data_IF_105032097731
#
_entry.id   IF_105032097731
#
_cell.length_a   1.000
_cell.length_b   1.000
_cell.length_c   1.000
_cell.angle_alpha   90.00
_cell.angle_beta   90.00
_cell.angle_gamma   90.00
#
_symmetry.space_group_name_H-M   'P 1'
#
loop_
_entity.id
_entity.type
_entity.pdbx_description
1 polymer ?
#
# COMPACT_ATOMS: atom_id res chain seq x y z
N UNK A 1 47.47 57.64 7.58
CA UNK A 1 46.39 56.45 7.30
C UNK A 1 47.46 55.33 7.93
N UNK A 2 48.21 55.35 8.33
CA UNK A 2 49.00 53.81 8.67
C UNK A 2 48.57 53.45 10.39
N UNK A 3 48.71 54.05 11.05
CA UNK A 3 48.07 54.05 13.05
C UNK A 3 47.06 53.15 12.67
N UNK A 4 46.06 53.22 11.38
CA UNK A 4 44.67 52.36 11.67
C UNK A 4 44.33 51.29 11.50
N UNK A 5 45.45 50.71 10.78
CA UNK A 5 46.03 49.34 10.26
C UNK A 5 46.77 48.59 11.20
N UNK A 6 47.44 49.62 12.02
CA UNK A 6 48.26 48.54 13.15
C UNK A 6 47.67 48.27 14.20
N UNK A 7 46.37 49.34 14.94
CA UNK A 7 45.71 49.02 15.51
C UNK A 7 44.77 47.45 15.65
N UNK A 8 44.08 47.48 14.32
CA UNK A 8 43.20 46.42 13.30
C UNK A 8 44.05 45.23 13.65
N UNK A 9 45.37 45.37 13.37
CA UNK A 9 46.43 44.19 13.55
C UNK A 9 46.72 43.66 15.05
N UNK A 10 46.93 44.50 15.85
CA UNK A 10 46.92 44.59 17.52
C UNK A 10 45.59 43.88 18.03
N UNK A 11 44.20 44.24 17.75
CA UNK A 11 43.57 44.04 18.45
C UNK A 11 43.30 42.20 17.53
N UNK A 12 43.64 41.68 16.55
CA UNK A 12 43.51 40.51 16.02
C UNK A 12 44.41 39.50 16.47
N UNK A 13 46.13 40.00 16.94
CA UNK A 13 46.61 39.52 17.78
C UNK A 13 46.39 38.79 19.18
N UNK A 14 45.13 40.45 19.89
CA UNK A 14 44.60 40.10 21.08
C UNK A 14 43.92 38.94 21.20
N UNK A 15 42.98 38.97 20.44
CA UNK A 15 41.84 37.61 19.73
C UNK A 15 42.18 36.47 19.66
N UNK A 16 43.62 36.24 19.01
CA UNK A 16 44.32 34.74 18.93
C UNK A 16 44.91 34.52 19.89
N UNK A 17 45.37 35.02 21.05
CA UNK A 17 46.20 34.80 22.05
C UNK A 17 45.25 34.23 23.20
N UNK A 18 44.06 35.04 23.04
CA UNK A 18 42.88 35.23 24.49
C UNK A 18 42.16 33.65 24.55
N UNK A 19 42.36 32.93 23.21
CA UNK A 19 42.09 31.45 22.80
C UNK A 19 42.86 30.38 22.86
N UNK A 20 43.86 30.16 23.95
CA UNK A 20 44.53 29.06 24.62
C UNK A 20 44.67 29.10 25.61
N UNK A 21 43.25 29.10 26.48
CA UNK A 21 43.67 28.90 27.93
C UNK A 21 42.84 27.03 27.78
N UNK A 22 43.10 26.35 27.84
CA UNK A 22 43.32 24.67 28.37
C UNK A 22 42.50 24.89 29.87
N UNK A 23 40.92 25.07 29.34
CA UNK A 23 39.92 25.13 30.60
C UNK A 23 40.64 23.56 31.11
N UNK A 24 40.92 23.15 32.44
CA UNK A 24 40.61 22.65 32.94
C UNK A 24 40.23 21.12 33.03
N UNK A 25 39.77 19.92 32.56
CA UNK A 25 38.38 19.36 32.70
C UNK A 25 38.61 18.63 34.03
N UNK A 26 37.89 19.70 34.97
CA UNK A 26 37.46 18.85 36.06
C UNK A 26 36.83 18.20 36.10
N UNK A 27 36.55 17.03 36.50
CA UNK A 27 35.73 16.00 36.63
C UNK A 27 34.63 16.16 37.63
N UNK A 28 33.45 16.36 37.05
CA UNK A 28 32.03 16.42 37.74
C UNK A 28 31.61 14.97 38.53
N UNK A 29 31.57 15.45 39.96
CA UNK A 29 30.86 13.99 40.78
C UNK A 29 29.95 13.98 40.69
N UNK A 30 29.06 13.47 39.98
CA UNK A 30 27.49 13.28 39.88
C UNK A 30 27.23 11.92 41.18
N UNK A 31 26.65 12.74 42.12
CA UNK A 31 26.09 11.43 43.39
C UNK A 31 24.87 9.85 42.50
N UNK A 32 25.53 9.14 42.80
CA UNK A 32 25.16 7.63 42.18
C UNK A 32 23.66 7.82 42.77
N UNK A 33 22.42 7.92 42.36
CA UNK A 33 21.26 7.65 42.07
C UNK A 33 21.46 6.37 42.79
N UNK A 34 20.58 5.47 43.73
CA UNK A 34 20.27 4.21 43.88
C UNK A 34 19.47 3.66 43.13
N UNK A 35 20.08 2.13 42.44
CA UNK A 35 19.06 1.84 41.09
C UNK A 35 17.67 0.92 42.37
N UNK A 36 16.62 1.38 42.11
CA UNK A 36 15.40 0.60 42.40
C UNK A 36 14.99 -0.48 41.67
N UNK A 37 15.20 -0.91 42.70
CA UNK A 37 15.27 -2.90 41.45
C UNK A 37 14.13 -2.99 41.13
N UNK A 38 13.89 -4.23 39.54
CA UNK A 38 12.97 -3.72 38.65
C UNK A 38 11.82 -4.71 39.13
N UNK A 39 11.45 -5.56 40.33
CA UNK A 39 11.12 -6.50 40.64
C UNK A 39 9.34 -5.43 41.37
N UNK A 40 9.40 -4.28 41.60
CA UNK A 40 8.19 -3.42 42.10
C UNK A 40 7.42 -3.34 41.22
N UNK A 41 7.73 -3.02 39.76
CA UNK A 41 6.87 -2.76 38.68
C UNK A 41 5.83 -3.98 37.96
N UNK A 42 6.50 -4.74 38.21
CA UNK A 42 6.32 -6.41 37.71
C UNK A 42 4.88 -6.68 38.76
N UNK A 43 4.76 -6.63 40.33
CA UNK A 43 3.60 -6.52 41.03
C UNK A 43 2.39 -5.94 40.81
N UNK A 44 2.74 -4.64 40.05
CA UNK A 44 1.66 -3.79 40.06
C UNK A 44 0.74 -3.63 38.47
N UNK A 45 2.05 -4.38 37.79
CA UNK A 45 1.08 -4.65 36.07
C UNK A 45 0.43 -5.81 36.73
N UNK A 46 0.80 -7.16 37.27
CA UNK A 46 0.17 -8.29 37.42
C UNK A 46 -1.59 -8.24 38.04
N UNK A 47 -1.57 -7.30 39.03
CA UNK A 47 -2.49 -7.04 39.58
C UNK A 47 -3.88 -6.46 38.78
N UNK A 48 -3.95 -5.76 37.53
CA UNK A 48 -4.62 -4.83 36.84
C UNK A 48 -4.76 -5.94 35.75
N UNK A 49 -3.94 -7.12 35.50
CA UNK A 49 -4.44 -7.89 34.40
C UNK A 49 -5.66 -9.15 34.84
N UNK A 50 -5.85 -9.49 36.18
CA UNK A 50 -6.66 -10.29 36.44
C UNK A 50 -8.53 -9.89 36.76
N UNK A 51 -8.29 -8.57 37.00
CA UNK A 51 -9.74 -8.06 36.62
C UNK A 51 -10.54 -7.79 35.80
N UNK A 52 -10.24 -7.88 34.50
CA UNK A 52 -10.66 -7.91 33.03
C UNK A 52 -10.56 -9.45 32.81
N UNK A 53 -9.68 -10.28 33.03
CA UNK A 53 -10.13 -12.11 32.20
C UNK A 53 -11.08 -12.67 33.23
N UNK A 54 -11.86 -12.28 33.88
CA UNK A 54 -12.47 -13.02 35.07
C UNK A 54 -13.89 -13.53 34.63
N UNK A 55 -14.06 -12.73 33.35
CA UNK A 55 -15.87 -13.06 32.93
C UNK A 55 -16.01 -13.96 31.53
N UNK A 56 -14.79 -14.42 30.95
CA UNK A 56 -14.99 -15.14 29.71
C UNK A 56 -14.73 -16.53 29.74
N UNK A 57 -14.57 -17.34 30.76
CA UNK A 57 -14.15 -18.70 30.94
C UNK A 57 -14.45 -19.77 31.90
N UNK A 58 -16.05 -19.52 31.81
CA UNK A 58 -17.05 -20.79 32.43
C UNK A 58 -18.46 -20.83 32.18
N UNK A 59 -18.68 -21.30 30.98
CA UNK A 59 -20.06 -21.73 30.43
C UNK A 59 -19.59 -23.26 29.84
N UNK A 60 -19.12 -24.07 29.61
CA UNK A 60 -18.79 -25.33 29.35
C UNK A 60 -18.83 -26.79 30.63
N UNK A 61 -20.02 -26.43 30.48
CA UNK A 61 -20.18 -28.03 31.54
C UNK A 61 -20.09 -28.86 30.64
N UNK A 62 -19.17 -29.88 31.26
CA UNK A 62 -18.96 -31.10 31.51
C UNK A 62 -19.84 -32.62 31.71
N UNK A 63 -20.09 -33.15 30.45
CA UNK A 63 -20.65 -34.47 31.07
C UNK A 63 -19.75 -35.75 31.02
N UNK A 64 -20.33 -36.36 32.04
CA UNK A 64 -19.08 -37.43 32.86
C UNK A 64 -20.02 -38.27 32.47
N UNK A 65 -19.33 -39.61 31.56
CA UNK A 65 -19.96 -40.69 31.54
C UNK A 65 -19.74 -41.72 32.76
N UNK A 66 -21.30 -42.32 33.17
CA UNK A 66 -21.06 -43.48 34.52
C UNK A 66 -20.73 -44.62 33.94
N UNK A 67 -20.24 -45.37 35.22
CA UNK A 67 -19.53 -46.95 34.81
C UNK A 67 -20.86 -47.98 35.01
N UNK A 68 -20.64 -48.52 33.69
CA UNK A 68 -21.60 -50.10 33.78
C UNK A 68 -21.31 -50.71 35.11
N UNK A 69 -22.08 -51.54 36.02
CA UNK A 69 -21.65 -52.52 36.86
C UNK A 69 -22.18 -53.80 36.56
N UNK A 70 -21.28 -54.78 36.19
CA UNK A 70 -21.54 -55.80 35.73
C UNK A 70 -22.54 -56.97 36.44
N UNK A 71 -23.55 -57.89 35.83
CA UNK A 71 -23.94 -59.25 35.86
C UNK A 71 -24.53 -59.61 34.47
N UNK A 72 -23.94 -61.18 34.52
CA UNK A 72 -23.71 -62.44 34.36
C UNK A 72 -24.36 -63.74 33.78
N UNK A 73 -23.80 -63.84 32.75
CA UNK A 73 -23.55 -65.33 32.20
C UNK A 73 -25.29 -65.56 31.48
N UNK A 74 -25.34 -66.28 30.43
CA UNK A 74 -25.03 -67.73 30.17
C UNK A 74 -25.32 -67.96 28.80
N UNK A 75 -23.83 -69.09 27.96
CA UNK A 75 -24.25 -69.29 26.42
C UNK A 75 -25.08 -70.64 26.33
N UNK A 76 -24.67 -71.22 25.33
CA UNK A 76 -23.88 -71.11 24.38
C UNK A 76 -24.08 -71.08 22.62
N UNK A 77 -23.19 -70.82 21.61
CA UNK A 77 -22.40 -71.91 20.86
C UNK A 77 -23.15 -72.87 19.75
N UNK A 78 -22.80 -72.28 18.60
CA UNK A 78 -23.37 -73.31 17.22
C UNK A 78 -22.00 -73.02 15.97
N UNK A 79 -21.27 -73.68 16.03
CA UNK A 79 -20.12 -72.55 14.63
C UNK A 79 -20.34 -74.22 13.50
N UNK A 80 -19.44 -73.59 12.10
CA UNK A 80 -19.82 -72.63 11.62
C UNK A 80 -20.04 -73.21 9.99
N UNK A 81 -19.92 -72.30 8.73
CA UNK A 81 -19.38 -72.82 7.81
C UNK A 81 -18.78 -71.40 6.31
N UNK A 82 -17.94 -71.35 5.90
CA UNK A 82 -17.89 -70.64 4.39
C UNK A 82 -17.78 -71.40 2.99
N UNK A 83 -17.96 -70.89 1.97
CA UNK A 83 -17.44 -69.49 1.33
C UNK A 83 -18.35 -69.06 0.56
N UNK A 84 -17.84 -67.55 -0.27
CA UNK A 84 -17.62 -67.26 -1.48
C UNK A 84 -18.72 -66.18 -1.79
N UNK A 85 -18.72 -65.32 -2.46
CA UNK A 85 -18.42 -64.00 -3.54
C UNK A 85 -19.69 -63.27 -4.14
N UNK A 86 -20.52 -62.46 -3.58
CA UNK A 86 -20.85 -61.22 -4.54
C UNK A 86 -20.73 -59.66 -4.10
N UNK A 87 -20.09 -59.00 -5.61
CA UNK A 87 -20.27 -57.64 -5.27
C UNK A 87 -21.78 -57.08 -4.22
N UNK A 88 -20.61 -55.21 -4.18
CA UNK A 88 -20.87 -54.19 -3.79
C UNK A 88 -22.89 -53.98 -4.64
N UNK A 89 -23.25 -52.89 -4.35
CA UNK A 89 -23.02 -51.40 -3.04
C UNK A 89 -24.16 -51.01 -1.88
N UNK A 90 -24.05 -49.66 -1.32
CA UNK A 90 -24.57 -48.94 -1.11
C UNK A 90 -25.33 -48.93 1.07
N UNK A 91 -24.98 -47.51 1.49
CA UNK A 91 -25.92 -46.37 1.82
C UNK A 91 -27.18 -47.31 3.04
N UNK A 92 -26.93 -46.87 4.22
CA UNK A 92 -28.25 -46.19 4.49
C UNK A 92 -28.52 -46.05 6.59
N UNK A 93 -28.84 -44.84 6.60
CA UNK A 93 -29.56 -44.72 7.96
C UNK A 93 -30.80 -45.57 8.28
N UNK A 94 -31.38 -45.58 9.43
CA UNK A 94 -31.64 -44.72 10.67
C UNK A 94 -32.06 -45.63 11.65
N UNK A 95 -32.78 -45.13 12.70
CA UNK A 95 -34.57 -44.69 12.64
C UNK A 95 -34.88 -43.59 13.44
N UNK A 96 -35.52 -42.93 12.64
CA UNK A 96 -37.45 -41.85 13.38
C UNK A 96 -38.01 -43.04 14.02
N UNK A 97 -38.68 -42.10 15.01
CA UNK A 97 -40.35 -41.68 15.16
C UNK A 97 -40.84 -41.23 16.40
N UNK A 98 -42.04 -40.48 16.53
CA UNK A 98 -42.78 -39.81 16.16
C UNK A 98 -43.84 -38.95 16.87
N UNK A 99 -44.32 -38.12 16.43
CA UNK A 99 -45.54 -37.50 16.97
C UNK A 99 -45.58 -35.62 17.51
N UNK A 100 -46.64 -35.19 16.91
CA UNK A 100 -47.76 -34.82 15.82
C UNK A 100 -48.33 -33.27 16.41
N UNK A 101 -48.73 -32.90 15.45
CA UNK A 101 -49.85 -31.66 15.29
C UNK A 101 -50.42 -30.10 16.15
N UNK A 102 -49.97 -29.50 15.91
CA UNK A 102 -51.69 -28.39 15.61
C UNK A 102 -51.10 -27.00 15.47
N UNK A 103 -52.35 -26.54 14.56
CA UNK A 103 -52.32 -25.09 13.99
C UNK A 103 -53.00 -24.41 14.99
N UNK A 104 -53.17 -22.54 14.72
CA UNK A 104 -54.42 -22.27 14.20
C UNK A 104 -54.49 -20.96 13.00
N UNK A 105 -54.98 -20.42 12.40
CA UNK A 105 -55.04 -19.31 11.89
C UNK A 105 -55.78 -18.08 12.60
N UNK A 106 -55.51 -16.81 11.83
CA UNK A 106 -56.56 -15.78 12.04
C UNK A 106 -55.53 -14.50 11.99
N UNK A 107 -55.45 -13.03 11.61
CA UNK A 107 -56.49 -12.66 10.76
C UNK A 107 -56.01 -11.29 10.39
N UNK A 108 -55.86 -10.77 9.00
CA UNK A 108 -56.43 -9.16 8.68
C UNK A 108 -55.79 -8.23 9.08
N UNK A 109 -55.32 -7.13 8.22
CA UNK A 109 -55.61 -6.14 8.04
C UNK A 109 -54.51 -5.28 6.83
N UNK A 110 -55.19 -4.67 5.73
CA UNK A 110 -54.35 -4.04 4.78
C UNK A 110 -55.28 -2.37 4.68
N UNK A 111 -54.55 -1.25 4.64
CA UNK A 111 -55.25 -0.44 3.62
C UNK A 111 -54.06 -0.30 2.32
N UNK A 112 -55.47 0.10 1.03
CA UNK A 112 -54.82 0.33 -0.24
C UNK A 112 -55.01 2.69 0.08
N UNK A 113 -54.36 2.64 -0.76
CA UNK A 113 -54.12 3.23 -2.01
C UNK A 113 -54.79 4.61 -1.99
N UNK A 114 -53.89 5.32 -2.67
CA UNK A 114 -54.15 6.87 -3.46
C UNK A 114 -53.54 7.72 -4.47
N UNK A 115 -53.74 7.34 -5.51
CA UNK A 115 -53.08 7.80 -7.27
C UNK A 115 -53.69 9.49 -7.75
N UNK A 116 -53.25 10.20 -8.27
CA UNK A 116 -52.91 11.19 -9.00
C UNK A 116 -52.32 12.23 -8.92
N UNK A 117 -51.49 13.33 -9.58
CA UNK A 117 -51.39 13.18 -11.17
C UNK A 117 -50.50 14.09 -11.91
N UNK A 118 -50.38 14.59 -13.10
CA UNK A 118 -49.25 15.02 -13.71
C UNK A 118 -48.82 16.18 -13.70
N UNK A 119 -47.40 17.08 -14.35
CA UNK A 119 -46.79 18.10 -15.16
C UNK A 119 -48.03 19.14 -14.52
N UNK A 120 -46.90 20.40 -15.11
CA UNK A 120 -45.71 20.82 -15.89
C UNK A 120 -44.27 21.04 -15.89
N UNK A 121 -43.34 21.28 -16.62
CA UNK A 121 -42.18 21.89 -17.11
C UNK A 121 -41.85 23.67 -16.90
N UNK A 122 -41.04 23.85 -16.53
CA UNK A 122 -40.62 25.01 -17.47
C UNK A 122 -38.92 24.97 -18.03
N UNK A 123 -39.09 25.40 -18.89
CA UNK A 123 -37.81 25.59 -19.62
C UNK A 123 -36.50 26.92 -18.77
N UNK A 124 -35.46 26.43 -19.50
CA UNK A 124 -34.43 27.37 -19.11
C UNK A 124 -33.04 27.38 -20.25
N UNK A 125 -33.16 27.82 -21.34
CA UNK A 125 -31.68 28.04 -22.11
C UNK A 125 -30.49 28.77 -21.27
N UNK A 126 -29.73 28.49 -21.42
CA UNK A 126 -28.24 29.66 -21.72
C UNK A 126 -27.65 29.48 -23.05
N UNK A 127 -27.51 31.19 -23.89
CA UNK A 127 -26.80 31.47 -24.56
C UNK A 127 -25.52 30.92 -24.64
N UNK A 128 -24.76 30.42 -25.62
CA UNK A 128 -23.31 30.99 -25.93
C UNK A 128 -23.50 32.04 -27.11
N UNK A 129 -22.54 32.92 -26.96
CA UNK A 129 -21.89 34.26 -27.53
C UNK A 129 -20.51 34.01 -27.79
N UNK A 130 -20.22 34.17 -28.80
CA UNK A 130 -18.72 34.59 -29.14
C UNK A 130 -17.56 34.57 -28.62
N UNK A 131 -16.77 33.87 -28.73
CA UNK A 131 -15.25 34.30 -29.39
C UNK A 131 -13.67 34.17 -29.44
N UNK A 132 -12.61 33.98 -29.94
CA UNK A 132 -10.99 34.15 -29.87
C UNK A 132 -10.44 32.75 -30.24
N UNK A 133 -10.12 32.20 -31.08
CA UNK A 133 -8.64 32.69 -31.77
C UNK A 133 -8.17 32.50 -31.15
N UNK A 134 -7.38 30.90 -32.29
CA UNK A 134 -5.63 30.37 -32.50
C UNK A 134 -4.71 31.55 -32.42
N UNK A 135 -3.69 31.63 -31.58
CA UNK A 135 -2.49 31.59 -32.15
C UNK A 135 -1.34 31.05 -31.28
N UNK A 136 -0.62 30.30 -32.20
CA UNK A 136 0.74 29.94 -32.16
C UNK A 136 1.44 31.02 -32.78
N UNK A 137 2.93 31.02 -32.28
CA UNK A 137 3.82 32.40 -31.92
C UNK A 137 4.02 33.27 -33.10
N UNK A 138 4.82 34.46 -33.26
CA UNK A 138 5.43 34.97 -34.46
C UNK A 138 6.15 36.23 -33.42
N UNK A 139 6.87 36.10 -33.11
CA UNK A 139 8.72 36.75 -33.58
C UNK A 139 8.55 38.29 -33.18
N UNK A 140 9.14 38.85 -32.17
CA UNK A 140 9.36 40.25 -32.30
C UNK A 140 10.60 40.72 -32.47
N UNK A 141 10.39 40.99 -33.39
CA UNK A 141 11.33 42.29 -34.19
C UNK A 141 11.95 43.31 -33.82
N UNK A 142 12.92 43.58 -33.70
CA UNK A 142 13.84 44.82 -33.64
C UNK A 142 13.11 45.73 -33.28
N UNK A 143 13.63 46.82 -31.70
CA UNK A 143 13.91 48.50 -32.55
C UNK A 143 15.15 49.14 -32.15
N UNK A 144 15.95 49.53 -33.59
CA UNK A 144 16.79 50.26 -33.76
C UNK A 144 17.24 51.62 -33.09
N UNK A 145 18.15 51.83 -33.19
CA UNK A 145 19.13 53.25 -33.29
C UNK A 145 20.52 53.04 -33.53
N UNK A 146 20.22 53.76 -35.40
CA UNK A 146 21.06 54.59 -35.59
C UNK A 146 22.82 54.71 -35.49
N UNK A 147 23.68 54.97 -36.37
CA UNK A 147 24.57 55.33 -36.99
C UNK A 147 25.78 56.07 -36.21
N UNK A 148 27.08 55.20 -36.42
CA UNK A 148 28.47 55.54 -36.97
C UNK A 148 29.28 56.74 -36.21
N UNK A 149 30.55 56.82 -36.32
CA UNK A 149 31.67 56.16 -36.81
C UNK A 149 33.41 55.97 -36.90
N UNK A 150 33.15 55.23 -38.26
CA UNK A 150 34.60 54.31 -38.25
C UNK A 150 35.60 54.90 -37.87
N UNK A 151 36.87 54.68 -37.29
CA UNK A 151 37.99 54.98 -37.20
C UNK A 151 39.32 53.75 -36.95
N UNK A 152 40.33 53.01 -37.17
CA UNK A 152 40.86 53.30 -38.57
C UNK A 152 41.82 52.19 -38.15
N UNK A 153 42.55 51.52 -39.93
CA UNK A 153 43.22 50.45 -39.80
C UNK A 153 44.66 50.61 -39.16
N UNK A 154 45.12 49.66 -38.15
CA UNK A 154 46.23 49.26 -38.49
C UNK A 154 47.00 47.99 -37.16
N UNK A 155 47.85 47.47 -38.11
CA UNK A 155 48.77 46.38 -37.07
C UNK A 155 48.35 46.42 -35.81
N UNK A 156 48.68 44.73 -35.23
CA UNK A 156 49.68 43.88 -34.80
C UNK A 156 49.53 42.84 -34.04
N UNK A 157 50.14 41.71 -34.81
CA UNK A 157 49.88 40.38 -34.29
C UNK A 157 50.54 40.22 -32.68
N UNK A 158 49.96 40.39 -31.81
CA UNK A 158 50.07 39.71 -30.13
C UNK A 158 49.49 38.27 -29.83
N UNK A 159 50.61 37.73 -29.06
CA UNK A 159 49.69 36.82 -29.13
C UNK A 159 48.36 36.28 -28.04
N UNK A 160 47.45 35.63 -28.91
CA UNK A 160 46.39 35.28 -28.06
C UNK A 160 46.34 34.59 -26.64
N UNK A 161 46.40 35.61 -25.67
CA UNK A 161 46.32 35.57 -24.53
C UNK A 161 45.20 34.87 -24.24
N UNK A 162 44.83 33.07 -24.65
CA UNK A 162 43.95 32.49 -23.98
C UNK A 162 43.36 32.71 -22.36
N UNK A 163 43.08 33.69 -22.15
CA UNK A 163 42.17 33.99 -20.55
C UNK A 163 41.24 32.66 -20.63
N UNK A 164 41.59 31.56 -19.72
CA UNK A 164 41.13 30.73 -19.37
C UNK A 164 40.16 31.33 -18.56
N UNK A 165 38.89 31.86 -18.84
CA UNK A 165 37.98 31.93 -17.54
C UNK A 165 37.55 31.01 -17.00
N UNK A 166 37.74 30.68 -15.89
CA UNK A 166 37.41 29.91 -14.72
C UNK A 166 35.92 30.31 -14.42
N UNK A 167 35.05 29.79 -14.94
CA UNK A 167 33.31 30.39 -14.29
C UNK A 167 33.24 28.81 -13.23
N UNK A 168 33.21 30.05 -12.18
CA UNK A 168 33.12 28.66 -11.35
C UNK A 168 31.04 28.26 -11.01
N UNK A 169 30.82 27.63 -11.83
CA UNK A 169 29.35 26.96 -12.20
C UNK A 169 29.31 26.20 -10.44
N UNK A 170 28.53 26.88 -9.58
CA UNK A 170 27.53 26.15 -8.36
C UNK A 170 26.63 25.29 -8.67
N UNK A 171 26.82 23.85 -8.07
CA UNK A 171 25.70 22.93 -8.77
C UNK A 171 24.35 23.12 -7.80
N UNK A 172 23.38 23.10 -8.50
CA UNK A 172 21.97 23.11 -8.31
C UNK A 172 21.56 21.99 -7.42
N UNK A 173 20.85 22.42 -6.16
CA UNK A 173 20.53 21.00 -5.50
C UNK A 173 19.99 19.70 -6.02
N UNK A 174 18.93 20.09 -6.98
CA UNK A 174 18.94 18.48 -7.81
C UNK A 174 20.31 18.13 -8.75
N UNK A 175 21.43 18.87 -9.05
CA UNK A 175 22.76 18.63 -9.36
C UNK A 175 23.06 17.47 -7.97
N UNK A 176 23.13 18.17 -6.96
CA UNK A 176 23.78 18.19 -5.53
C UNK A 176 23.23 16.50 -5.27
N UNK A 177 22.21 16.54 -5.37
CA UNK A 177 21.56 14.96 -5.00
C UNK A 177 21.94 14.19 -6.19
N UNK A 178 21.54 14.19 -7.51
CA UNK A 178 22.14 13.05 -8.23
C UNK A 178 23.65 12.90 -8.69
N UNK A 179 24.37 13.81 -8.16
CA UNK A 179 25.43 13.28 -7.62
C UNK A 179 26.14 12.30 -6.28
N UNK A 180 25.40 12.71 -5.26
CA UNK A 180 24.91 11.84 -3.99
C UNK A 180 24.09 10.45 -4.28
N UNK A 181 23.19 10.49 -5.38
CA UNK A 181 22.37 9.09 -5.48
C UNK A 181 23.63 8.09 -6.42
N UNK A 182 24.03 9.09 -7.45
CA UNK A 182 25.37 8.50 -8.26
C UNK A 182 26.47 7.96 -7.04
N UNK A 183 26.88 8.16 -6.23
CA UNK A 183 28.32 8.36 -5.10
C UNK A 183 27.54 7.27 -4.09
N UNK A 184 26.09 6.72 -4.23
CA UNK A 184 25.33 5.70 -3.50
C UNK A 184 25.15 4.50 -4.61
N UNK A 185 24.85 4.50 -5.73
CA UNK A 185 25.10 3.74 -6.73
C UNK A 185 26.28 2.69 -6.47
N UNK A 186 27.58 3.26 -7.50
CA UNK A 186 28.96 2.93 -7.07
C UNK A 186 29.24 2.53 -5.89
N UNK A 187 28.59 2.53 -4.38
CA UNK A 187 29.24 2.20 -3.20
C UNK A 187 28.17 0.60 -3.20
N UNK A 188 27.15 0.80 -3.50
CA UNK A 188 26.26 -0.38 -3.71
C UNK A 188 27.01 -1.61 -4.84
N UNK A 189 27.38 -0.95 -5.66
CA UNK A 189 28.37 -1.93 -7.11
C UNK A 189 29.48 -2.60 -6.24
N UNK A 190 29.96 -1.62 -5.35
CA UNK A 190 31.58 -2.07 -4.47
C UNK A 190 31.33 -2.91 -3.11
N UNK A 191 30.20 -2.77 -3.13
CA UNK A 191 29.46 -3.74 -1.86
C UNK A 191 29.60 -2.96 -0.62
N UNK A 192 30.01 -1.36 -0.28
CA UNK A 192 30.02 -0.76 0.32
C UNK A 192 28.53 -0.19 0.94
N UNK A 193 27.87 -0.74 1.50
CA UNK A 193 26.51 -0.38 1.93
C UNK A 193 26.18 0.62 2.92
N UNK A 194 27.24 1.05 3.39
CA UNK A 194 27.39 2.22 4.79
C UNK A 194 27.57 3.30 3.78
N UNK A 195 28.44 3.31 2.83
CA UNK A 195 28.34 4.33 2.00
C UNK A 195 27.27 5.08 1.19
N UNK A 196 27.23 3.68 0.88
CA UNK A 196 25.38 4.03 -0.14
C UNK A 196 24.47 4.63 0.82
N UNK A 197 24.38 3.67 1.95
CA UNK A 197 23.07 4.69 3.24
C UNK A 197 23.35 5.88 3.29
N UNK A 198 24.39 6.41 3.26
CA UNK A 198 24.87 7.82 3.55
C UNK A 198 24.62 8.60 2.61
N UNK A 199 24.84 7.90 1.02
CA UNK A 199 25.23 9.20 0.33
C UNK A 199 23.85 9.55 -0.45
N UNK A 200 22.33 8.16 0.14
CA UNK A 200 21.70 8.33 -0.39
C UNK A 200 19.68 9.17 0.74
N UNK A 201 20.92 9.29 1.91
CA UNK A 201 20.71 9.83 2.64
C UNK A 201 21.05 11.56 2.58
N UNK A 202 21.85 11.92 1.82
CA UNK A 202 22.68 12.94 1.76
C UNK A 202 21.96 13.70 0.41
N UNK A 203 21.54 12.81 -0.83
CA UNK A 203 20.83 12.97 -1.69
C UNK A 203 18.95 13.73 -1.39
N UNK A 204 18.70 12.90 -0.24
CA UNK A 204 17.34 13.47 -0.01
C UNK A 204 17.41 14.55 0.92
N UNK A 205 18.67 14.87 1.96
CA UNK A 205 18.97 15.94 2.01
C UNK A 205 18.47 17.13 1.02
N UNK A 206 19.11 17.17 0.09
CA UNK A 206 18.69 18.04 -1.57
C UNK A 206 17.36 17.94 -1.93
N UNK A 207 16.95 16.75 -1.90
CA UNK A 207 15.63 16.70 -2.91
C UNK A 207 14.96 15.78 -1.74
N UNK A 208 13.97 16.44 -0.97
CA UNK A 208 13.48 15.69 -0.26
C UNK A 208 12.34 15.08 -0.61
N UNK A 209 11.58 15.44 -1.96
CA UNK A 209 10.83 14.64 -2.44
C UNK A 209 10.54 13.46 -3.24
N UNK A 210 12.28 12.74 -3.76
CA UNK A 210 12.42 12.37 -4.61
C UNK A 210 11.96 10.98 -4.09
N UNK A 211 10.82 10.56 -4.62
CA UNK A 211 10.30 9.52 -4.19
C UNK A 211 11.04 8.10 -4.62
N UNK A 212 12.19 7.91 -5.58
CA UNK A 212 12.92 6.89 -6.20
C UNK A 212 13.99 6.24 -5.45
N UNK A 213 14.66 7.67 -4.84
CA UNK A 213 15.30 7.64 -3.87
C UNK A 213 15.35 7.12 -2.67
N UNK A 214 14.09 7.66 -2.41
CA UNK A 214 13.72 7.10 -0.77
C UNK A 214 12.97 5.70 -0.87
N UNK A 215 12.57 5.36 -1.99
CA UNK A 215 12.23 3.89 -1.90
C UNK A 215 13.35 2.92 -2.30
N UNK A 216 14.64 3.45 -3.02
CA UNK A 216 15.86 2.92 -3.07
C UNK A 216 16.82 2.70 -1.24
N UNK A 217 16.70 4.03 -0.86
CA UNK A 217 17.47 4.00 0.61
C UNK A 217 16.34 2.84 1.17
N UNK A 218 14.75 3.02 1.75
CA UNK A 218 14.00 2.33 2.48
C UNK A 218 14.32 0.65 1.77
N UNK A 219 14.74 0.26 0.52
CA UNK A 219 14.90 -1.29 -0.22
C UNK A 219 15.87 -1.56 0.87
N UNK A 220 17.35 -0.65 1.27
CA UNK A 220 18.76 -1.22 1.46
C UNK A 220 18.20 -1.38 3.05
N UNK A 221 17.59 -0.28 3.70
CA UNK A 221 17.30 -0.64 5.24
C UNK A 221 16.19 -2.04 5.31
N UNK A 222 15.63 -1.69 4.63
CA UNK A 222 14.86 -3.83 4.64
C UNK A 222 15.92 -5.04 4.63
N UNK A 223 16.49 -4.33 3.45
CA UNK A 223 17.04 -5.77 3.43
C UNK A 223 18.68 -5.77 4.34
N UNK A 224 18.86 -4.77 4.94
CA UNK A 224 19.49 -4.89 6.45
C UNK A 224 18.62 -5.09 7.86
N UNK A 225 17.51 -5.30 7.29
CA UNK A 225 16.65 -6.09 8.82
C UNK A 225 16.30 -4.81 9.46
N UNK A 226 16.63 -3.62 9.27
CA UNK A 226 16.32 -2.31 9.53
C UNK A 226 14.96 -1.76 9.31
N UNK A 227 13.60 -2.52 9.24
CA UNK A 227 12.68 -2.49 8.78
C UNK A 227 11.53 -1.59 9.51
N UNK A 228 11.77 -0.54 10.75
CA UNK A 228 11.38 0.13 11.22
C UNK A 228 11.56 1.21 10.66
N UNK A 229 13.26 1.52 10.37
CA UNK A 229 13.07 3.09 9.42
C UNK A 229 13.36 2.65 7.97
N UNK A 230 12.60 1.78 7.66
CA UNK A 230 12.78 1.46 6.18
C UNK A 230 11.29 2.08 5.99
N UNK A 231 10.17 1.46 6.82
CA UNK A 231 8.60 1.86 6.87
C UNK A 231 8.63 3.19 7.04
N UNK A 232 9.29 3.90 8.27
CA UNK A 232 9.44 5.44 8.98
C UNK A 232 9.82 6.28 7.89
N UNK A 233 10.44 5.62 6.89
CA UNK A 233 11.13 6.35 5.61
C UNK A 233 10.22 6.46 4.17
N UNK A 234 9.10 5.06 3.93
CA UNK A 234 8.29 5.29 3.38
C UNK A 234 7.27 5.95 3.88
N UNK A 235 6.89 6.04 4.90
CA UNK A 235 5.61 6.67 5.49
C UNK A 235 5.56 8.13 5.45
N UNK A 236 6.65 8.75 5.66
CA UNK A 236 7.28 10.23 5.42
C UNK A 236 7.53 10.74 3.86
N UNK A 237 7.68 9.67 2.47
CA UNK A 237 7.68 9.85 1.80
C UNK A 237 6.11 10.03 1.24
N UNK A 238 5.43 9.24 1.47
CA UNK A 238 3.95 9.11 1.21
C UNK A 238 3.28 10.57 1.84
N UNK A 239 3.34 10.87 2.70
CA UNK A 239 3.11 12.16 3.64
C UNK A 239 3.60 13.57 2.89
N UNK A 240 4.64 13.75 2.28
CA UNK A 240 5.23 14.40 1.73
C UNK A 240 4.67 14.51 -0.19
N UNK A 241 4.60 13.26 -0.43
CA UNK A 241 3.35 13.50 -1.89
C UNK A 241 2.03 12.40 -1.52
N UNK A 242 1.00 13.09 -1.28
CA UNK A 242 -0.22 12.27 -1.21
C UNK A 242 -0.80 11.72 -2.53
N UNK A 243 -0.82 12.19 -3.09
CA UNK A 243 -0.92 11.68 -4.72
C UNK A 243 0.13 10.92 -5.05
N UNK A 244 0.99 10.15 -4.60
CA UNK A 244 2.15 9.18 -5.11
C UNK A 244 1.67 8.29 -4.62
N UNK A 245 1.67 7.14 -6.23
CA UNK A 245 1.85 5.58 -5.68
C UNK A 245 3.05 5.24 -5.65
N UNK A 246 4.05 5.39 -5.76
CA UNK A 246 5.39 4.90 -6.00
C UNK A 246 5.80 4.21 -4.38
N UNK A 247 5.95 5.17 -3.49
CA UNK A 247 5.94 4.71 -1.69
C UNK A 247 5.01 3.94 -1.23
N UNK A 248 3.59 4.25 -1.82
CA UNK A 248 2.71 3.41 -1.31
C UNK A 248 2.52 1.85 -1.55
N UNK A 249 3.15 1.85 -2.94
CA UNK A 249 3.20 0.16 -3.33
C UNK A 249 4.84 -0.44 -2.79
N UNK A 250 5.45 0.32 -2.78
CA UNK A 250 6.87 -0.56 -1.92
C UNK A 250 6.30 -0.52 -0.77
N UNK A 251 6.08 0.12 0.33
CA UNK A 251 5.61 -0.13 1.27
C UNK A 251 4.37 -1.34 1.45
N UNK A 252 3.55 -1.53 0.89
CA UNK A 252 2.76 -2.76 0.40
C UNK A 252 3.58 -3.78 -0.16
N UNK A 253 4.19 -3.74 -0.73
CA UNK A 253 5.71 -4.56 -1.17
C UNK A 253 6.48 -5.26 0.08
N UNK A 254 6.95 -4.00 0.60
CA UNK A 254 7.21 -4.54 1.88
C UNK A 254 6.81 -5.55 2.88
N UNK A 255 5.97 -4.73 3.20
CA UNK A 255 5.02 -5.47 4.46
C UNK A 255 4.19 -6.85 3.98
N UNK A 256 4.18 -6.95 2.19
CA UNK A 256 4.01 -8.29 1.91
C UNK A 256 5.27 -9.28 2.24
N UNK A 257 6.09 -9.09 2.26
CA UNK A 257 7.64 -9.88 2.12
C UNK A 257 7.93 -9.80 3.52
N UNK A 258 7.43 -9.14 3.87
CA UNK A 258 7.36 -9.30 5.99
C UNK A 258 6.13 -10.35 6.50
N UNK A 259 5.59 -11.00 5.75
CA UNK A 259 4.13 -11.32 5.96
C UNK A 259 2.91 -11.05 7.32
N UNK A 260 3.12 -9.75 6.49
CA UNK A 260 1.80 -8.66 7.19
C UNK A 260 1.16 -8.28 6.04
N UNK A 261 0.21 -9.18 5.60
CA UNK A 261 -0.78 -9.17 4.40
C UNK A 261 -1.66 -8.32 5.46
N UNK A 262 -2.58 -8.26 6.26
CA UNK A 262 -3.27 -7.81 6.54
C UNK A 262 -2.85 -5.94 6.75
N UNK A 263 -1.92 -5.45 7.34
CA UNK A 263 -1.17 -4.54 7.25
C UNK A 263 -0.65 -3.80 5.87
N UNK A 264 -0.56 -4.32 4.67
CA UNK A 264 0.00 -4.34 3.75
C UNK A 264 -1.20 -3.33 2.46
N UNK A 265 -2.30 -3.99 3.03
CA UNK A 265 -3.62 -3.34 2.49
C UNK A 265 -3.78 -1.84 2.63
N UNK A 266 -3.12 -1.78 4.15
CA UNK A 266 -3.55 -0.27 4.31
C UNK A 266 -2.88 1.02 3.25
N UNK A 267 -1.29 1.50 3.31
CA UNK A 267 -1.58 1.76 2.36
C UNK A 267 -1.98 2.23 0.74
N UNK A 268 -2.37 1.15 0.22
CA UNK A 268 -3.40 0.95 -0.78
C UNK A 268 -4.63 1.27 -0.67
N UNK A 269 -5.14 2.09 0.35
CA UNK A 269 -6.76 2.55 0.64
C UNK A 269 -6.93 3.76 -0.36
N UNK A 270 -6.07 4.05 -0.24
CA UNK A 270 -5.87 5.78 -0.28
C UNK A 270 -5.64 5.54 -2.05
N UNK A 271 -6.45 6.23 -3.10
CA UNK A 271 -6.57 6.16 -4.60
C UNK A 271 -5.85 8.09 -4.91
N UNK A 272 -5.55 7.70 -5.96
CA UNK A 272 -4.73 8.71 -6.47
C UNK A 272 -5.85 9.59 -7.23
N UNK A 273 -6.04 10.73 -8.13
CA UNK A 273 -7.20 11.10 -8.85
C UNK A 273 -7.10 10.03 -10.05
N UNK A 274 -5.83 9.68 -10.39
CA UNK A 274 -6.01 8.52 -11.68
C UNK A 274 -4.91 7.30 -11.31
N UNK A 275 -5.44 6.84 -11.00
CA UNK A 275 -4.57 5.36 -10.36
C UNK A 275 -4.25 3.88 -11.13
N UNK A 276 -2.81 3.80 -11.42
CA UNK A 276 -1.55 3.05 -12.14
C UNK A 276 -2.80 1.81 -12.17
N UNK A 277 -2.29 1.43 -13.40
CA UNK A 277 -3.03 -0.37 -13.51
C UNK A 277 -2.10 -1.05 -12.40
N UNK A 278 -0.35 -1.18 -12.03
CA UNK A 278 -0.35 -1.68 -11.20
C UNK A 278 -0.67 -1.62 -9.85
N UNK A 279 -0.83 -0.06 -9.76
CA UNK A 279 -1.93 -0.09 -7.96
C UNK A 279 -2.84 -0.44 -7.89
N UNK A 280 -3.91 -0.46 -8.47
CA UNK A 280 -5.19 -1.26 -8.83
C UNK A 280 -4.74 -3.09 -8.70
N UNK A 281 -4.23 -3.25 -9.21
CA UNK A 281 -4.17 -4.62 -9.27
C UNK A 281 -3.84 -5.32 -8.07
N UNK A 282 -2.35 -4.78 -7.53
CA UNK A 282 -2.20 -4.96 -5.87
C UNK A 282 -3.29 -5.11 -5.23
N UNK A 283 -4.31 -4.03 -4.87
CA UNK A 283 -4.82 -3.57 -4.18
C UNK A 283 -6.08 -4.99 -4.25
N UNK A 284 -6.50 -4.83 -5.27
CA UNK A 284 -7.60 -5.84 -6.01
C UNK A 284 -6.87 -6.95 -5.65
N UNK A 285 -6.04 -7.36 -5.73
CA UNK A 285 -5.73 -9.00 -5.89
C UNK A 285 -5.38 -8.99 -4.03
N UNK A 286 -4.54 -8.11 -2.92
CA UNK A 286 -4.65 -8.10 -1.51
C UNK A 286 -5.96 -8.56 -1.26
N UNK A 287 -6.83 -7.10 -1.82
CA UNK A 287 -8.25 -7.11 -1.45
C UNK A 287 -8.98 -8.34 -1.23
N UNK A 288 -8.84 -8.53 -2.51
CA UNK A 288 -9.62 -10.23 -2.51
C UNK A 288 -9.12 -11.29 -1.63
N UNK A 289 -7.81 -11.42 -1.53
CA UNK A 289 -7.16 -12.42 -0.59
C UNK A 289 -7.76 -12.49 0.76
N UNK A 290 -8.08 -11.11 1.33
CA UNK A 290 -8.20 -10.64 2.34
C UNK A 290 -9.77 -10.63 2.69
N UNK A 291 -10.36 -11.25 1.42
CA UNK A 291 -12.53 -10.52 1.46
C UNK A 291 -12.72 -9.62 1.92
N UNK A 292 -12.07 -8.41 1.67
CA UNK A 292 -12.54 -7.53 1.53
C UNK A 292 -12.71 -6.90 -0.04
N UNK A 293 -14.27 -7.73 -0.19
CA UNK A 293 -15.08 -8.14 -1.51
C UNK A 293 -15.14 -6.41 -2.11
N UNK A 294 -15.57 -5.68 -1.04
CA UNK A 294 -16.11 -4.15 -2.09
C UNK A 294 -14.65 -3.47 -2.57
N UNK A 295 -13.71 -3.51 -1.70
CA UNK A 295 -12.45 -3.03 -2.25
C UNK A 295 -11.91 -3.43 -3.49
N UNK A 296 -12.22 -4.92 -3.28
CA UNK A 296 -11.53 -5.67 -4.58
C UNK A 296 -12.58 -5.61 -5.67
N UNK A 297 -13.81 -5.46 -5.60
CA UNK A 297 -14.47 -5.33 -6.99
C UNK A 297 -14.58 -3.58 -7.51
N UNK A 298 -14.37 -2.72 -6.61
CA UNK A 298 -14.30 -1.27 -6.69
C UNK A 298 -12.58 -1.50 -8.00
N UNK A 299 -11.40 -2.20 -6.84
CA UNK A 299 -10.30 -2.18 -7.61
C UNK A 299 -10.62 -2.75 -9.10
N UNK A 300 -11.06 -4.21 -9.31
CA UNK A 300 -11.30 -4.77 -10.55
C UNK A 300 -12.28 -4.08 -11.80
N UNK A 301 -13.20 -3.22 -10.99
CA UNK A 301 -13.77 -2.27 -11.87
C UNK A 301 -13.11 -0.97 -12.35
N UNK A 302 -12.64 -0.42 -12.09
CA UNK A 302 -11.40 0.32 -12.20
C UNK A 302 -10.44 -0.30 -13.41
N UNK A 303 -9.96 -1.20 -13.30
CA UNK A 303 -9.07 -1.84 -13.66
C UNK A 303 -9.64 -2.24 -15.56
N UNK A 304 -10.98 -2.90 -14.96
CA UNK A 304 -11.86 -2.78 -16.64
C UNK A 304 -11.90 -1.62 -17.18
N UNK A 305 -12.03 -0.70 -16.90
CA UNK A 305 -12.15 0.71 -17.52
C UNK A 305 -10.84 0.66 -18.49
N UNK A 306 -9.47 0.61 -17.41
CA UNK A 306 -8.10 1.33 -17.93
C UNK A 306 -7.36 -0.21 -19.07
N UNK A 307 -8.31 -1.23 -18.77
CA UNK A 307 -7.74 -2.17 -19.73
C UNK A 307 -8.73 -3.64 -19.71
N UNK A 308 -9.88 -3.10 -20.93
CA UNK A 308 -11.22 -3.94 -20.38
C UNK A 308 -11.03 -5.37 -21.37
N UNK A 309 -9.42 -5.38 -22.31
CA UNK A 309 -9.23 -6.38 -23.24
C UNK A 309 -8.69 -7.53 -22.73
N UNK A 310 -8.37 -7.58 -21.10
CA UNK A 310 -7.41 -8.20 -20.12
C UNK A 310 -8.59 -9.30 -19.46
N UNK A 311 -8.72 -10.28 -19.67
CA UNK A 311 -9.61 -11.14 -19.38
C UNK A 311 -9.60 -11.51 -17.91
N UNK A 312 -7.90 -11.09 -16.74
CA UNK A 312 -8.16 -11.43 -15.87
C UNK A 312 -8.87 -10.27 -14.51
N UNK A 313 -9.39 -9.21 -15.23
CA UNK A 313 -10.03 -8.02 -14.56
C UNK A 313 -11.51 -8.90 -14.76
N UNK A 314 -11.96 -9.02 -15.55
CA UNK A 314 -13.02 -9.52 -15.67
C UNK A 314 -13.12 -10.83 -14.94
N UNK A 315 -12.61 -11.44 -14.67
CA UNK A 315 -12.81 -12.96 -13.39
C UNK A 315 -12.49 -12.32 -12.19
N UNK A 316 -12.09 -11.29 -12.04
CA UNK A 316 -11.97 -10.35 -10.73
C UNK A 316 -13.46 -10.21 -10.15
N UNK A 317 -13.86 -9.57 -11.55
CA UNK A 317 -15.17 -8.92 -11.06
C UNK A 317 -16.09 -9.79 -10.67
N UNK A 318 -15.91 -11.10 -11.86
CA UNK A 318 -17.27 -11.59 -11.78
C UNK A 318 -17.24 -12.70 -10.37
N UNK A 319 -15.85 -13.06 -9.89
CA UNK A 319 -15.99 -13.55 -8.26
C UNK A 319 -16.47 -12.91 -7.20
N UNK A 320 -16.12 -11.43 -7.53
CA UNK A 320 -16.07 -10.44 -6.14
C UNK A 320 -17.81 -10.21 -6.48
N UNK A 321 -18.71 -10.23 -7.31
CA UNK A 321 -20.07 -10.09 -8.07
C UNK A 321 -20.34 -11.21 -7.41
N UNK A 322 -20.35 -12.66 -7.25
CA UNK A 322 -20.64 -13.85 -6.70
C UNK A 322 -20.70 -13.83 -5.47
N UNK A 323 -19.34 -13.63 -4.97
CA UNK A 323 -19.71 -13.32 -3.62
C UNK A 323 -20.80 -12.52 -2.89
N UNK A 324 -20.72 -11.81 -3.51
CA UNK A 324 -21.96 -10.31 -3.22
C UNK A 324 -23.09 -10.83 -3.71
N UNK A 325 -23.52 -12.33 -4.06
CA UNK A 325 -24.93 -12.62 -4.59
C UNK A 325 -25.38 -12.23 -5.79
N UNK A 326 -24.71 -11.60 -6.56
CA UNK A 326 -24.91 -10.47 -8.22
C UNK A 326 -24.93 -11.86 -8.72
N UNK A 327 -25.82 -12.50 -8.62
CA UNK A 327 -25.43 -13.78 -9.87
C UNK A 327 -25.59 -13.60 -11.10
N UNK A 328 -26.36 -12.95 -11.79
CA UNK A 328 -27.17 -12.24 -12.84
C UNK A 328 -25.96 -11.60 -13.58
N UNK A 329 -24.47 -10.87 -12.77
CA UNK A 329 -24.14 -9.72 -13.40
C UNK A 329 -22.72 -10.72 -12.90
N UNK A 330 -22.40 -11.63 -12.35
CA UNK A 330 -21.33 -12.62 -12.48
C UNK A 330 -21.09 -13.71 -13.16
N UNK A 331 -22.28 -13.92 -14.16
CA UNK A 331 -22.77 -14.89 -15.09
C UNK A 331 -22.01 -14.12 -16.48
N UNK A 332 -22.14 -12.57 -16.59
CA UNK A 332 -22.54 -11.89 -17.35
C UNK A 332 -20.40 -11.50 -17.62
N UNK A 333 -19.70 -10.88 -16.66
CA UNK A 333 -18.63 -10.89 -16.38
C UNK A 333 -17.60 -12.11 -16.43
N UNK A 334 -18.14 -13.63 -15.98
CA UNK A 334 -17.78 -14.70 -16.55
C UNK A 334 -17.64 -15.57 -17.56
N UNK A 335 -18.75 -14.55 -18.63
CA UNK A 335 -18.97 -15.43 -20.07
C UNK A 335 -17.95 -13.84 -20.63
N UNK A 336 -17.70 -12.55 -20.33
CA UNK A 336 -16.83 -12.03 -20.99
C UNK A 336 -15.49 -12.35 -20.67
N UNK A 337 -15.17 -12.74 -19.50
CA UNK A 337 -13.73 -13.06 -19.17
C UNK A 337 -13.42 -14.18 -20.15
N UNK A 338 -14.30 -15.16 -20.44
CA UNK A 338 -13.92 -16.28 -21.49
C UNK A 338 -13.43 -15.52 -23.17
N UNK A 339 -13.73 -14.68 -23.31
CA UNK A 339 -14.29 -13.69 -24.54
C UNK A 339 -12.48 -13.12 -24.82
N UNK A 340 -12.52 -12.33 -23.58
CA UNK A 340 -10.90 -11.92 -23.78
C UNK A 340 -10.04 -12.48 -23.21
N UNK A 341 -8.61 -12.07 -23.48
CA UNK A 341 -7.12 -12.72 -24.04
C UNK A 341 -6.43 -12.22 -22.49
N UNK A 342 -5.53 -13.21 -21.78
CA UNK A 342 -4.87 -13.50 -20.44
C UNK A 342 -5.18 -13.75 -19.99
N UNK A 343 -5.87 -15.15 -19.47
CA UNK A 343 -6.19 -15.94 -18.88
C UNK A 343 -5.66 -17.30 -18.92
N UNK A 344 -5.41 -18.62 -17.91
CA UNK A 344 -4.72 -19.68 -18.24
C UNK A 344 -5.57 -20.78 -18.89
N UNK A 345 -5.87 -21.71 -19.35
CA UNK A 345 -6.46 -22.92 -19.53
C UNK A 345 -7.27 -23.25 -18.08
N UNK A 346 -6.34 -23.36 -16.94
CA UNK A 346 -6.94 -23.75 -15.89
C UNK A 346 -8.32 -22.47 -15.07
N UNK A 347 -8.04 -21.39 -15.59
CA UNK A 347 -8.75 -20.38 -15.52
C UNK A 347 -10.05 -20.55 -16.53
N UNK A 348 -9.83 -20.62 -17.45
CA UNK A 348 -11.00 -20.65 -18.64
C UNK A 348 -11.78 -22.07 -18.12
N UNK A 349 -11.39 -23.21 -17.81
CA UNK A 349 -12.21 -23.85 -17.20
C UNK A 349 -12.70 -24.23 -15.79
N UNK A 350 -11.88 -23.46 -14.99
CA UNK A 350 -13.01 -22.57 -13.53
C UNK A 350 -14.12 -21.81 -13.93
N UNK A 351 -13.76 -21.28 -14.89
CA UNK A 351 -15.13 -20.37 -15.12
C UNK A 351 -15.79 -21.22 -15.93
N UNK A 352 -16.32 -22.49 -16.41
CA UNK A 352 -16.98 -23.00 -17.10
C UNK A 352 -17.54 -24.21 -16.18
N UNK A 353 -16.96 -24.13 -15.03
CA UNK A 353 -17.51 -25.03 -14.40
C UNK A 353 -18.37 -23.80 -13.22
N UNK A 354 -17.96 -22.77 -13.30
CA UNK A 354 -18.91 -22.06 -12.19
C UNK A 354 -20.62 -21.55 -12.63
N UNK A 355 -19.97 -21.14 -14.51
CA UNK A 355 -21.42 -20.65 -14.91
C UNK A 355 -22.13 -22.21 -15.17
N UNK A 356 -21.75 -22.93 -15.80
CA UNK A 356 -23.05 -24.41 -14.77
C UNK A 356 -23.65 -24.17 -13.93
N UNK A 357 -22.81 -24.10 -12.35
CA UNK A 357 -23.49 -23.88 -11.24
C UNK A 357 -24.12 -22.84 -11.06
N UNK A 358 -24.18 -22.08 -11.74
CA UNK A 358 -25.07 -20.48 -11.72
C UNK A 358 -25.91 -20.70 -12.36
N UNK A 359 -25.89 -21.74 -13.92
CA UNK A 359 -27.12 -22.27 -14.64
C UNK A 359 -28.29 -23.13 -14.24
N UNK A 360 -27.86 -23.83 -13.09
CA UNK A 360 -28.38 -24.89 -12.70
C UNK A 360 -29.44 -24.44 -11.21
N UNK A 361 -28.63 -23.06 -10.52
CA UNK A 361 -29.23 -22.33 -9.41
C UNK A 361 -30.23 -21.33 -9.70
N UNK A 362 -30.46 -20.55 -11.32
CA UNK A 362 -31.03 -20.10 -12.23
C UNK A 362 -32.36 -21.23 -12.69
N UNK A 363 -32.24 -22.39 -12.53
CA UNK A 363 -33.35 -22.93 -12.85
C UNK A 363 -34.02 -23.37 -11.93
N UNK A 364 -33.77 -22.97 -10.34
CA UNK A 364 -34.29 -23.77 -9.31
C UNK A 364 -35.61 -22.40 -8.58
N UNK A 365 -34.94 -21.49 -9.25
CA UNK A 365 -35.76 -20.31 -8.61
C UNK A 365 -37.36 -19.85 -9.48
#
# INVERSE_FOLDING_TARGET
>A
MESYLSEINQALAELASKKQTTAQLQRAEIPHLPSSKPFLWLVVGFSLSLAVGGWAVTQSSTQQPALINSMAVSAPTVAPLQPAATLSPTLKTPPTELLTQSEPALSVAVPQKKTEEKRPVPSIRPVIQEKSSTSKPAVMTVKAEEKTPRATIASESEPSNVSMVIEQVELTPAQLAEKSVSRAEKALDAGDLQTALSSYNEALRYTANDEMTRQKLATLYFGKGDNRKAYELLQTGINLNPEGETLRLALAKMLLKADQEEAALSPLLALSSAPSKDYLAMRAALAQKLKKDEIALESYQQLIQLDSDNARWWLGVAIQQERAMQLKDAKVSYQTALQKMGISSQSQRFIQERLKVLQELESVQ
#
